data_IF_342618443922
#
_entry.id   IF_342618443922
#
_cell.length_a   1.000
_cell.length_b   1.000
_cell.length_c   1.000
_cell.angle_alpha   90.00
_cell.angle_beta   90.00
_cell.angle_gamma   90.00
#
_symmetry.space_group_name_H-M   'P 1'
#
loop_
_entity.id
_entity.type
_entity.pdbx_description
1 polymer ?
#
# COMPACT_ATOMS: atom_id res chain seq x y z
N UNK A 1 -5.10 19.47 -4.12
CA UNK A 1 -4.03 18.17 -4.87
C UNK A 1 -3.16 18.82 -5.87
N UNK A 2 -3.54 19.63 -6.52
CA UNK A 2 -2.54 20.22 -7.34
C UNK A 2 -1.36 21.37 -6.79
N UNK A 3 -1.51 21.66 -5.55
CA UNK A 3 0.17 21.98 -4.91
C UNK A 3 0.98 20.89 -4.42
N UNK A 4 0.56 19.48 -4.50
CA UNK A 4 1.74 18.56 -4.13
C UNK A 4 2.92 18.93 -4.79
N UNK A 5 4.18 19.09 -4.45
CA UNK A 5 5.34 19.33 -5.23
C UNK A 5 5.60 18.31 -5.87
N UNK A 6 5.63 17.04 -5.37
CA UNK A 6 5.73 15.68 -5.55
C UNK A 6 5.31 15.84 -7.11
N UNK A 7 3.71 16.60 -7.55
CA UNK A 7 3.14 15.99 -8.72
C UNK A 7 3.80 16.89 -9.73
N UNK A 8 4.37 17.86 -9.23
CA UNK A 8 5.31 19.07 -10.12
C UNK A 8 6.58 18.35 -10.41
N UNK A 9 7.19 18.18 -9.76
CA UNK A 9 8.23 16.92 -9.79
C UNK A 9 8.17 15.64 -11.23
N UNK A 10 7.23 15.34 -10.57
CA UNK A 10 6.90 14.06 -11.42
C UNK A 10 6.50 14.29 -13.02
N UNK A 11 5.47 15.39 -13.00
CA UNK A 11 5.47 16.10 -14.10
C UNK A 11 6.51 16.42 -15.06
N UNK A 12 7.25 17.12 -14.10
CA UNK A 12 8.76 17.93 -15.08
C UNK A 12 9.68 16.69 -15.32
N UNK A 13 9.85 15.69 -14.23
CA UNK A 13 11.05 14.30 -15.15
C UNK A 13 10.31 13.28 -15.75
N UNK A 14 8.52 13.48 -15.89
CA UNK A 14 8.27 12.90 -17.19
C UNK A 14 8.49 13.99 -18.65
N UNK A 15 8.02 14.67 -18.45
CA UNK A 15 8.46 16.04 -19.74
C UNK A 15 9.68 16.07 -20.21
N UNK A 16 10.77 15.78 -19.44
CA UNK A 16 12.15 15.99 -19.56
C UNK A 16 12.58 14.46 -19.65
N UNK A 17 11.95 13.62 -20.03
CA UNK A 17 12.27 12.33 -20.18
C UNK A 17 11.87 12.13 -21.60
N UNK A 18 10.70 12.71 -22.32
CA UNK A 18 10.23 13.24 -23.17
C UNK A 18 10.65 13.86 -24.29
N UNK A 19 11.37 14.83 -24.03
CA UNK A 19 12.06 15.89 -24.64
C UNK A 19 13.63 15.41 -25.18
N UNK A 20 13.61 14.96 -23.77
CA UNK A 20 15.45 14.41 -24.14
C UNK A 20 15.40 12.51 -25.09
N UNK A 21 14.42 12.25 -25.43
CA UNK A 21 14.04 11.34 -25.81
C UNK A 21 14.25 10.08 -25.32
N UNK A 22 14.16 9.79 -23.97
CA UNK A 22 14.43 8.54 -23.03
C UNK A 22 13.96 7.34 -23.81
N UNK A 23 12.30 7.19 -24.18
CA UNK A 23 11.71 6.33 -25.06
C UNK A 23 12.13 6.01 -26.20
N UNK A 24 12.62 6.58 -26.83
CA UNK A 24 13.16 6.47 -28.68
C UNK A 24 14.51 5.79 -28.66
N UNK A 25 14.74 4.35 -28.14
CA UNK A 25 15.72 4.02 -28.22
C UNK A 25 16.59 3.75 -30.07
N UNK A 26 15.67 3.28 -30.20
CA UNK A 26 16.70 2.61 -31.68
C UNK A 26 16.51 4.00 -32.78
N UNK A 27 15.95 5.05 -32.78
CA UNK A 27 15.68 5.75 -33.54
C UNK A 27 16.26 7.22 -32.86
N UNK A 28 17.01 7.09 -32.10
CA UNK A 28 17.20 8.90 -31.40
C UNK A 28 18.16 9.81 -32.29
N UNK A 29 18.61 9.28 -33.32
CA UNK A 29 19.62 9.81 -34.04
C UNK A 29 18.88 10.02 -35.66
N UNK A 30 17.72 10.06 -36.10
CA UNK A 30 16.90 10.40 -36.86
C UNK A 30 16.09 11.55 -36.31
N UNK A 31 15.62 11.99 -34.75
CA UNK A 31 15.52 12.55 -34.61
C UNK A 31 15.65 13.84 -34.05
N UNK A 32 17.01 13.39 -33.03
CA UNK A 32 18.09 14.03 -32.22
C UNK A 32 19.19 14.80 -32.44
N UNK A 33 19.40 15.61 -33.54
CA UNK A 33 20.46 16.42 -33.94
C UNK A 33 20.89 17.46 -33.46
N UNK A 34 20.35 17.60 -32.44
CA UNK A 34 20.64 18.94 -31.11
C UNK A 34 20.57 19.02 -29.48
N UNK A 35 20.06 17.33 -29.57
CA UNK A 35 19.84 17.46 -27.82
C UNK A 35 20.83 15.43 -27.61
N UNK A 36 21.20 15.45 -28.19
CA UNK A 36 22.16 14.12 -28.14
C UNK A 36 23.18 14.14 -26.59
N UNK A 37 22.62 13.73 -25.62
CA UNK A 37 22.98 13.47 -24.41
C UNK A 37 23.90 11.92 -24.62
N UNK A 38 25.27 12.16 -24.68
CA UNK A 38 26.54 10.82 -24.56
C UNK A 38 26.72 10.84 -23.25
N UNK A 39 26.37 9.63 -22.67
CA UNK A 39 26.48 9.71 -21.28
C UNK A 39 28.01 8.78 -20.91
N UNK A 40 28.32 8.00 -22.12
CA UNK A 40 29.54 7.22 -22.62
C UNK A 40 29.81 7.17 -23.66
N UNK A 41 31.03 7.02 -24.22
CA UNK A 41 31.59 6.68 -25.68
C UNK A 41 30.74 5.73 -26.51
N UNK A 42 30.27 4.51 -26.16
CA UNK A 42 29.86 3.30 -26.13
C UNK A 42 27.90 4.07 -26.65
N UNK A 43 27.52 3.62 -27.66
CA UNK A 43 26.32 3.89 -28.26
C UNK A 43 25.34 2.84 -27.48
N UNK A 44 25.37 1.80 -27.38
CA UNK A 44 25.08 0.68 -26.49
C UNK A 44 24.65 0.90 -25.10
N UNK A 45 25.74 0.92 -24.45
CA UNK A 45 25.89 1.76 -22.91
C UNK A 45 24.63 3.24 -23.10
N UNK A 46 24.59 3.98 -23.86
CA UNK A 46 24.13 5.13 -23.61
C UNK A 46 22.32 4.72 -23.73
N UNK A 47 21.88 3.55 -24.79
CA UNK A 47 20.96 3.33 -24.73
C UNK A 47 20.67 2.56 -23.61
N UNK A 48 21.26 1.57 -23.22
CA UNK A 48 20.75 0.74 -21.80
C UNK A 48 21.08 1.58 -20.56
N UNK A 49 21.40 2.71 -20.39
CA UNK A 49 21.51 3.54 -19.52
C UNK A 49 19.97 4.70 -19.59
N UNK A 50 19.48 5.02 -20.72
CA UNK A 50 18.28 6.00 -21.40
C UNK A 50 16.97 4.78 -20.93
N UNK A 51 17.03 3.62 -21.64
CA UNK A 51 16.16 2.58 -21.17
C UNK A 51 15.98 2.16 -20.10
N UNK A 52 16.85 2.15 -18.89
CA UNK A 52 16.86 1.82 -17.11
C UNK A 52 16.13 3.04 -16.51
N UNK A 53 16.48 4.17 -17.27
CA UNK A 53 16.32 5.69 -16.39
C UNK A 53 13.91 5.53 -16.95
N UNK A 54 13.92 5.31 -18.50
CA UNK A 54 12.66 5.40 -18.93
C UNK A 54 11.85 4.56 -17.91
N UNK A 55 12.30 3.51 -17.96
CA UNK A 55 11.52 2.80 -16.89
C UNK A 55 11.23 2.97 -15.79
N UNK A 56 12.38 3.76 -14.58
CA UNK A 56 12.39 3.71 -13.37
C UNK A 56 11.52 5.15 -13.21
N UNK A 57 11.85 5.91 -14.25
CA UNK A 57 10.66 7.19 -14.23
C UNK A 57 9.43 6.60 -14.35
N UNK A 58 8.90 5.93 -15.24
CA UNK A 58 7.77 5.41 -14.82
C UNK A 58 6.89 4.84 -14.02
N UNK A 59 8.42 3.56 -13.37
CA UNK A 59 7.39 3.15 -11.83
C UNK A 59 7.39 3.95 -10.96
N UNK A 60 8.56 5.03 -10.78
CA UNK A 60 8.18 5.96 -9.78
C UNK A 60 6.92 6.96 -10.03
N UNK A 61 6.78 7.63 -11.40
CA UNK A 61 5.51 7.81 -11.88
C UNK A 61 4.18 6.98 -11.13
N UNK A 62 4.32 6.22 -11.66
CA UNK A 62 3.20 5.36 -11.33
C UNK A 62 2.81 4.71 -9.49
N UNK A 63 3.98 4.77 -8.64
CA UNK A 63 3.57 4.49 -7.43
C UNK A 63 3.21 5.68 -6.63
N UNK A 64 3.71 7.24 -7.11
CA UNK A 64 3.95 7.97 -6.62
C UNK A 64 1.82 8.48 -6.99
N UNK A 65 1.72 8.39 -7.99
CA UNK A 65 0.20 8.47 -9.04
C UNK A 65 -0.98 7.60 -7.91
N UNK A 66 -0.51 6.32 -7.43
CA UNK A 66 -0.99 5.53 -6.45
C UNK A 66 -1.00 5.77 -5.34
N UNK A 67 -0.02 6.46 -4.53
CA UNK A 67 0.17 7.02 -3.74
C UNK A 67 -0.53 8.31 -3.01
N UNK A 68 -0.97 8.77 -4.17
CA UNK A 68 -1.19 9.91 -4.40
C UNK A 68 -2.84 9.88 -4.58
N UNK A 69 -2.99 8.59 -4.74
CA UNK A 69 -4.81 8.13 -5.89
C UNK A 69 -5.21 8.89 -6.92
N UNK A 70 -4.17 9.30 -7.71
CA UNK A 70 -4.43 10.16 -9.15
C UNK A 70 -4.46 9.00 -9.93
N UNK A 71 -5.64 9.03 -10.68
CA UNK A 71 -5.66 8.12 -12.15
C UNK A 71 -4.70 8.95 -13.24
N UNK A 72 -4.06 7.56 -13.42
CA UNK A 72 -2.65 7.90 -14.51
C UNK A 72 -3.42 8.72 -15.96
N UNK A 73 -4.84 8.18 -16.25
CA UNK A 73 -5.49 9.03 -17.70
C UNK A 73 -4.98 10.28 -17.19
N UNK A 74 -5.45 11.24 -16.07
CA UNK A 74 -5.53 12.87 -16.17
C UNK A 74 -4.03 13.42 -16.24
N UNK A 75 -2.99 12.35 -16.01
CA UNK A 75 -1.52 13.05 -16.09
C UNK A 75 -0.97 12.62 -17.40
N UNK A 76 -0.60 11.40 -17.66
CA UNK A 76 -0.15 10.94 -18.68
C UNK A 76 -0.48 10.10 -19.70
N UNK A 77 -2.07 10.42 -20.03
CA UNK A 77 -2.30 9.76 -21.53
C UNK A 77 -2.46 8.54 -21.92
N UNK A 78 -2.62 7.97 -22.88
CA UNK A 78 -3.34 6.52 -23.10
C UNK A 78 -1.47 5.81 -23.54
N UNK A 79 -0.50 6.21 -23.68
CA UNK A 79 0.81 6.14 -24.95
C UNK A 79 1.62 4.79 -24.02
N UNK A 80 1.07 3.36 -23.89
CA UNK A 80 1.79 2.59 -23.73
C UNK A 80 3.19 2.23 -25.01
N UNK A 81 4.09 2.90 -24.17
CA UNK A 81 5.31 3.39 -25.19
C UNK A 81 6.04 1.94 -25.52
N UNK A 82 6.76 1.71 -26.68
CA UNK A 82 7.60 0.50 -27.15
C UNK A 82 8.52 0.11 -26.33
N UNK A 83 9.07 0.81 -25.38
CA UNK A 83 10.01 0.20 -24.77
C UNK A 83 9.63 -0.03 -23.49
N UNK A 84 7.71 0.35 -22.88
CA UNK A 84 6.89 -0.61 -22.00
C UNK A 84 6.86 -1.85 -22.02
N UNK A 85 5.95 -1.40 -23.31
CA UNK A 85 5.92 -3.20 -24.06
C UNK A 85 6.77 -4.18 -24.20
N UNK A 86 7.94 -3.14 -24.74
CA UNK A 86 8.78 -4.30 -24.66
C UNK A 86 9.70 -4.95 -23.46
N UNK A 87 9.51 -4.47 -22.33
CA UNK A 87 9.77 -5.10 -20.98
C UNK A 87 8.73 -5.78 -20.38
N UNK A 88 7.56 -5.24 -20.71
CA UNK A 88 6.55 -6.30 -19.94
C UNK A 88 6.64 -7.57 -21.27
N UNK A 89 6.65 -7.35 -22.15
CA UNK A 89 6.47 -8.72 -23.15
C UNK A 89 7.83 -10.41 -22.89
N UNK A 90 9.18 -9.25 -22.57
CA UNK A 90 10.40 -10.11 -22.85
C UNK A 90 10.19 -11.08 -21.43
N UNK A 91 9.98 -12.18 -21.84
CA UNK A 91 9.89 -13.34 -20.81
C UNK A 91 11.59 -13.46 -20.48
N UNK A 92 11.60 -13.39 -18.85
CA UNK A 92 12.67 -12.83 -17.55
C UNK A 92 13.79 -13.91 -17.96
N UNK A 93 12.93 -14.80 -18.31
CA UNK A 93 14.03 -16.32 -18.00
C UNK A 93 15.13 -16.55 -19.21
N UNK A 94 15.16 -15.32 -20.35
CA UNK A 94 16.28 -15.52 -21.19
C UNK A 94 17.71 -15.52 -20.78
N UNK A 95 18.56 -16.06 -20.97
CA UNK A 95 20.26 -15.84 -20.46
C UNK A 95 20.74 -14.89 -20.59
N UNK A 96 19.82 -13.94 -21.44
CA UNK A 96 20.83 -12.97 -22.17
C UNK A 96 20.59 -11.55 -21.59
N UNK A 97 19.73 -11.53 -20.35
CA UNK A 97 19.15 -10.51 -19.53
C UNK A 97 19.67 -9.94 -18.16
N UNK A 98 20.53 -8.66 -18.12
CA UNK A 98 21.25 -8.70 -16.83
C UNK A 98 20.31 -8.93 -15.69
N UNK A 99 20.72 -9.19 -13.87
CA UNK A 99 19.98 -8.90 -13.33
C UNK A 99 19.34 -7.91 -12.91
N UNK A 100 19.99 -6.70 -13.06
CA UNK A 100 19.05 -5.47 -12.60
C UNK A 100 17.87 -5.14 -13.73
N UNK A 101 18.46 -5.59 -14.66
CA UNK A 101 17.37 -5.49 -16.07
C UNK A 101 16.36 -6.25 -15.70
N UNK A 102 16.26 -7.74 -15.39
CA UNK A 102 15.23 -8.50 -14.71
C UNK A 102 14.40 -7.61 -13.37
N UNK A 103 15.47 -7.33 -12.68
CA UNK A 103 14.82 -6.33 -11.51
C UNK A 103 14.04 -5.54 -12.08
N UNK A 104 14.48 -4.22 -13.02
CA UNK A 104 13.53 -3.31 -13.82
C UNK A 104 12.86 -3.66 -14.03
N UNK A 105 12.55 -4.55 -14.95
CA UNK A 105 11.28 -4.92 -16.07
C UNK A 105 10.20 -5.91 -14.83
N UNK A 106 10.56 -6.47 -13.89
CA UNK A 106 9.73 -6.95 -12.93
C UNK A 106 9.07 -6.12 -11.92
N UNK A 107 9.86 -4.96 -11.53
CA UNK A 107 9.43 -3.62 -11.21
C UNK A 107 8.19 -2.95 -11.81
N UNK A 108 8.61 -2.92 -13.14
CA UNK A 108 7.88 -2.57 -13.99
C UNK A 108 6.33 -2.88 -13.92
N UNK A 109 6.83 -4.26 -14.16
CA UNK A 109 5.47 -5.22 -14.76
C UNK A 109 4.22 -5.34 -13.18
N UNK A 110 5.09 -5.00 -12.47
CA UNK A 110 4.07 -4.94 -11.27
C UNK A 110 3.73 -3.55 -11.10
N UNK A 111 4.37 -2.32 -10.99
CA UNK A 111 3.87 -1.37 -11.43
C UNK A 111 2.52 -1.10 -12.25
N UNK A 112 2.69 -1.55 -13.77
CA UNK A 112 1.41 -1.50 -14.46
C UNK A 112 0.34 -2.12 -13.96
N UNK A 113 0.73 -3.23 -13.38
CA UNK A 113 -0.74 -4.05 -12.69
C UNK A 113 -1.10 -3.77 -11.35
N UNK A 114 -0.40 -2.65 -10.71
CA UNK A 114 -0.71 -2.20 -9.67
C UNK A 114 -1.70 -0.57 -10.22
N UNK A 115 -1.39 -0.18 -11.05
CA UNK A 115 -1.79 1.33 -11.86
C UNK A 115 -3.06 0.73 -12.18
N UNK A 116 -3.12 -0.75 -13.09
CA UNK A 116 -4.31 -1.13 -13.54
C UNK A 116 -5.52 -1.30 -13.04
N UNK A 117 -4.81 -1.94 -11.47
CA UNK A 117 -5.82 -2.31 -10.45
C UNK A 117 -6.05 -0.98 -10.00
N UNK A 118 -5.46 -0.09 -9.95
CA UNK A 118 -6.33 1.17 -9.31
C UNK A 118 -7.12 1.64 -9.91
N UNK A 119 -7.36 1.76 -11.39
CA UNK A 119 -7.82 2.27 -11.97
C UNK A 119 -9.28 2.02 -12.16
N UNK A 120 -9.43 0.60 -12.57
CA UNK A 120 -10.35 -0.61 -12.68
C UNK A 120 -11.04 -0.35 -11.22
N UNK A 121 -10.71 -0.42 -9.63
CA UNK A 121 -11.54 -0.26 -8.54
C UNK A 121 -12.02 0.78 -8.86
N UNK A 122 -11.33 2.04 -8.98
CA UNK A 122 -12.17 3.48 -8.84
C UNK A 122 -13.31 3.18 -9.95
N UNK A 123 -13.62 2.82 -11.78
CA UNK A 123 -14.05 3.09 -12.33
C UNK A 123 -15.56 2.47 -12.42
N UNK A 124 -15.55 0.87 -11.84
CA UNK A 124 -16.60 -0.04 -11.77
C UNK A 124 -17.50 0.38 -10.27
N UNK A 125 -18.49 1.03 -10.44
CA UNK A 125 -19.41 1.02 -9.39
C UNK A 125 -20.66 -0.14 -9.34
N UNK A 126 -20.19 -1.19 -10.07
CA UNK A 126 -21.51 -2.47 -10.06
C UNK A 126 -20.31 -3.70 -9.25
N UNK A 127 -21.16 -4.01 -8.08
CA UNK A 127 -20.60 -4.90 -6.96
C UNK A 127 -20.03 -6.37 -7.63
N UNK A 128 -21.08 -7.11 -8.86
CA UNK A 128 -20.49 -8.10 -9.00
C UNK A 128 -19.26 -7.64 -10.40
N UNK A 129 -19.15 -6.63 -11.04
CA UNK A 129 -18.13 -6.27 -11.75
C UNK A 129 -16.27 -6.33 -10.85
N UNK A 130 -17.22 -5.58 -9.75
CA UNK A 130 -15.97 -5.54 -8.76
C UNK A 130 -15.52 -6.98 -7.81
N UNK A 131 -16.31 -7.66 -7.66
CA UNK A 131 -15.93 -9.40 -7.24
C UNK A 131 -15.14 -10.19 -8.59
N UNK A 132 -15.56 -9.71 -9.88
CA UNK A 132 -14.92 -10.39 -11.04
C UNK A 132 -13.46 -9.85 -10.95
N UNK A 133 -13.54 -8.50 -10.89
CA UNK A 133 -12.21 -7.82 -11.16
C UNK A 133 -10.86 -8.34 -9.89
N UNK A 134 -11.26 -8.63 -8.97
CA UNK A 134 -10.64 -8.88 -7.54
C UNK A 134 -10.39 -9.98 -8.15
N UNK A 135 -11.04 -11.36 -8.23
CA UNK A 135 -10.70 -12.61 -8.30
C UNK A 135 -9.97 -12.71 -9.62
N UNK A 136 -9.91 -11.76 -10.12
CA UNK A 136 -9.03 -11.63 -11.85
C UNK A 136 -7.69 -10.91 -11.35
N UNK A 137 -7.66 -10.44 -10.77
CA UNK A 137 -6.15 -9.43 -9.98
C UNK A 137 -5.45 -10.61 -9.29
N UNK A 138 -6.60 -11.25 -7.71
CA UNK A 138 -5.62 -11.90 -7.28
C UNK A 138 -5.09 -13.13 -7.78
N UNK A 139 -5.87 -13.76 -8.83
CA UNK A 139 -5.25 -14.48 -9.84
C UNK A 139 -4.11 -14.24 -10.56
N UNK A 140 -3.94 -13.27 -11.38
CA UNK A 140 -2.65 -12.32 -11.66
C UNK A 140 -1.40 -12.06 -10.58
N UNK A 141 -2.00 -11.65 -9.55
CA UNK A 141 -1.05 -11.48 -8.32
C UNK A 141 -0.32 -12.78 -7.96
N UNK A 142 -0.95 -14.13 -8.03
CA UNK A 142 -0.71 -14.94 -7.48
C UNK A 142 0.35 -15.50 -8.63
N UNK A 143 -0.01 -15.40 -9.77
CA UNK A 143 1.09 -15.85 -10.80
C UNK A 143 2.19 -15.22 -11.22
N UNK A 144 2.08 -14.15 -10.82
CA UNK A 144 3.18 -13.38 -10.06
C UNK A 144 4.26 -14.06 -9.30
N UNK A 145 3.88 -14.64 -8.22
CA UNK A 145 4.23 -15.17 -7.22
C UNK A 145 4.86 -17.10 -7.82
N UNK A 146 4.05 -17.38 -8.59
CA UNK A 146 4.76 -18.49 -9.32
C UNK A 146 6.00 -18.76 -9.56
N UNK A 147 6.78 -20.19 -8.91
CA UNK A 147 8.65 -20.14 -8.86
C UNK A 147 9.19 -19.93 -10.04
N UNK A 148 8.13 -20.17 -11.01
CA UNK A 148 8.22 -20.17 -12.94
C UNK A 148 8.71 -18.71 -13.44
N UNK A 149 8.13 -17.84 -12.75
CA UNK A 149 8.71 -16.82 -12.99
C UNK A 149 9.90 -15.93 -12.37
N UNK A 150 10.52 -15.19 -12.73
CA UNK A 150 11.96 -14.60 -12.22
C UNK A 150 12.12 -13.66 -11.15
N UNK A 151 10.47 -13.15 -10.92
CA UNK A 151 9.91 -12.37 -10.24
C UNK A 151 10.07 -12.85 -8.56
N UNK A 152 9.92 -14.20 -8.33
CA UNK A 152 9.50 -14.71 -7.17
C UNK A 152 11.24 -14.76 -6.13
N UNK A 153 11.89 -14.90 -6.31
CA UNK A 153 13.23 -14.70 -6.20
C UNK A 153 13.99 -13.82 -5.12
N UNK A 154 13.26 -12.52 -5.92
CA UNK A 154 13.28 -10.94 -5.26
C UNK A 154 12.78 -10.43 -4.04
N UNK A 155 13.38 -10.40 -3.28
CA UNK A 155 12.32 -9.62 -1.61
C UNK A 155 11.68 -8.26 -2.07
N UNK A 156 12.37 -8.02 -2.46
CA UNK A 156 11.87 -6.30 -2.73
C UNK A 156 11.00 -6.36 -3.76
N UNK A 157 10.72 -6.93 -5.12
CA UNK A 157 9.46 -7.29 -5.53
C UNK A 157 8.48 -8.28 -5.03
N UNK A 158 8.87 -9.06 -4.06
CA UNK A 158 7.86 -9.46 -3.11
C UNK A 158 6.86 -8.67 -2.23
N UNK A 159 7.82 -7.68 -1.95
CA UNK A 159 7.28 -6.17 -1.20
C UNK A 159 6.33 -5.72 -1.84
N UNK A 160 6.53 -5.41 -3.23
CA UNK A 160 5.85 -4.72 -3.91
C UNK A 160 4.12 -5.68 -4.72
N UNK A 161 4.65 -7.06 -4.92
CA UNK A 161 3.28 -7.71 -5.03
C UNK A 161 2.48 -7.91 -4.01
N UNK A 162 3.19 -7.72 -2.93
CA UNK A 162 2.63 -8.01 -1.39
C UNK A 162 1.88 -6.69 -1.19
N UNK A 163 2.16 -5.38 -1.70
CA UNK A 163 1.30 -4.19 -1.75
C UNK A 163 0.05 -4.15 -2.42
N UNK A 164 -0.11 -5.00 -3.43
CA UNK A 164 -0.49 -4.97 -4.45
C UNK A 164 -1.82 -5.87 -3.66
N UNK A 165 -1.44 -6.66 -3.23
CA UNK A 165 -2.42 -7.62 -2.73
C UNK A 165 -3.07 -7.30 -1.35
N UNK A 166 -2.42 -5.86 -0.63
CA UNK A 166 -3.06 -5.52 0.22
C UNK A 166 -4.04 -4.66 0.00
N UNK A 167 -3.48 -3.58 -1.73
CA UNK A 167 -4.70 -2.88 -2.16
C UNK A 167 -5.90 -3.53 -2.22
N UNK A 168 -5.72 -4.58 -3.27
CA UNK A 168 -6.96 -5.65 -2.90
C UNK A 168 -7.64 -5.96 -1.97
N UNK A 169 -6.90 -6.51 -1.03
CA UNK A 169 -8.01 -7.39 0.39
C UNK A 169 -8.63 -5.68 1.02
N UNK A 170 -8.13 -4.83 1.42
CA UNK A 170 -8.49 -3.57 1.76
C UNK A 170 -9.68 -3.07 0.41
N UNK A 171 -9.80 -3.03 -0.22
CA UNK A 171 -10.60 -3.00 -1.45
C UNK A 171 -11.91 -3.56 -1.01
N UNK A 172 -11.90 -5.07 -0.87
CA UNK A 172 -13.05 -6.11 -0.13
C UNK A 172 -12.97 -5.76 1.06
N UNK A 173 -12.50 -5.22 2.06
CA UNK A 173 -12.53 -5.24 3.41
C UNK A 173 -13.98 -3.07 3.42
N UNK A 174 -13.94 -2.68 2.57
CA UNK A 174 -14.98 -1.68 1.99
C UNK A 174 -16.80 -2.07 2.71
N UNK A 175 -17.45 -0.95 3.23
CA UNK A 175 -18.84 -0.65 3.50
C UNK A 175 -19.72 -1.38 2.58
N UNK A 176 -19.22 -0.61 1.35
CA UNK A 176 -20.19 -0.50 -0.04
C UNK A 176 -20.15 -2.21 -0.40
N UNK A 177 -19.51 -3.08 -0.13
CA UNK A 177 -19.27 -4.29 -0.74
C UNK A 177 -20.40 -5.06 0.06
N UNK A 178 -20.92 -4.96 1.51
CA UNK A 178 -22.24 -5.26 2.04
C UNK A 178 -21.93 -6.73 2.47
N UNK A 179 -20.24 -7.24 2.26
CA UNK A 179 -20.36 -8.75 2.55
C UNK A 179 -21.03 -9.63 3.84
N UNK A 180 -20.97 -10.50 3.74
CA UNK A 180 -21.28 -11.50 5.02
C UNK A 180 -20.13 -11.48 6.09
N UNK A 181 -20.44 -11.57 7.40
CA UNK A 181 -19.46 -11.59 8.74
C UNK A 181 -18.28 -12.53 8.21
N UNK A 182 -18.77 -13.46 7.82
CA UNK A 182 -17.98 -14.76 7.56
C UNK A 182 -16.92 -14.18 6.68
N UNK A 183 -17.24 -14.24 5.61
CA UNK A 183 -16.70 -13.54 4.06
C UNK A 183 -15.60 -12.41 4.57
N UNK A 184 -16.05 -11.33 5.57
CA UNK A 184 -15.94 -10.23 5.65
C UNK A 184 -14.22 -10.33 6.64
N UNK A 185 -14.30 -11.93 8.12
CA UNK A 185 -13.26 -12.12 8.42
C UNK A 185 -12.38 -13.41 7.64
N UNK A 186 -12.76 -14.12 6.64
CA UNK A 186 -12.34 -14.63 5.70
C UNK A 186 -11.10 -12.77 5.24
N UNK A 187 -10.88 -12.29 4.87
CA UNK A 187 -10.92 -10.87 3.96
C UNK A 187 -9.74 -10.50 4.82
N UNK A 188 -10.23 -10.65 6.13
CA UNK A 188 -8.91 -9.88 7.14
C UNK A 188 -8.10 -11.15 7.66
N UNK A 189 -8.34 -11.69 7.54
CA UNK A 189 -6.81 -12.79 8.01
C UNK A 189 -6.52 -13.14 6.66
N UNK A 190 -6.62 -12.80 5.93
CA UNK A 190 -5.93 -12.63 4.19
C UNK A 190 -5.03 -11.52 4.08
N UNK A 191 -5.53 -10.20 4.44
CA UNK A 191 -4.99 -9.19 4.99
C UNK A 191 -4.04 -8.72 6.05
N UNK A 192 -4.32 -10.23 7.34
CA UNK A 192 -2.89 -9.62 8.33
C UNK A 192 -1.81 -10.66 7.81
N UNK A 193 -1.92 -11.88 6.81
CA UNK A 193 -1.16 -12.78 6.09
C UNK A 193 -0.34 -11.77 5.47
N UNK A 194 -1.11 -11.28 4.46
CA UNK A 194 -0.10 -9.77 4.16
C UNK A 194 1.07 -8.70 4.69
N UNK A 195 0.16 -8.21 5.79
CA UNK A 195 0.59 -7.65 6.80
C UNK A 195 2.27 -8.46 7.49
N UNK A 196 2.11 -9.23 7.80
CA UNK A 196 3.05 -10.31 8.50
C UNK A 196 3.88 -10.58 7.33
N UNK A 197 3.56 -11.15 6.02
CA UNK A 197 4.34 -11.23 5.27
C UNK A 197 5.61 -10.04 4.95
N UNK A 198 4.92 -8.81 4.63
CA UNK A 198 5.59 -7.77 4.64
C UNK A 198 6.42 -7.04 5.68
N UNK A 199 5.87 -7.62 6.80
CA UNK A 199 7.13 -7.09 8.24
C UNK A 199 8.13 -7.65 8.02
N UNK A 200 8.05 -9.22 7.52
CA UNK A 200 8.61 -10.57 7.75
C UNK A 200 10.27 -10.53 6.42
N UNK A 201 9.43 -9.80 5.09
CA UNK A 201 10.23 -9.44 3.93
C UNK A 201 10.80 -8.13 4.37
N UNK A 202 10.76 -7.01 5.24
CA UNK A 202 10.80 -5.74 5.11
C UNK A 202 12.23 -6.02 6.46
N UNK A 203 12.22 -6.63 7.21
CA UNK A 203 12.92 -7.24 8.23
C UNK A 203 14.21 -7.59 7.57
N UNK A 204 14.02 -8.98 6.64
CA UNK A 204 14.65 -9.96 6.40
C UNK A 204 16.25 -8.71 5.65
N UNK A 205 14.87 -7.84 4.21
CA UNK A 205 15.62 -6.75 3.20
C UNK A 205 16.60 -5.79 4.04
N UNK A 206 15.84 -5.62 5.12
CA UNK A 206 16.31 -4.09 5.86
C UNK A 206 17.09 -4.32 6.90
N UNK A 207 17.69 -4.99 7.62
CA UNK A 207 17.95 -5.40 9.16
C UNK A 207 19.02 -4.30 9.81
N UNK A 208 19.91 -3.45 8.55
CA UNK A 208 21.09 -2.41 9.43
C UNK A 208 20.03 -1.00 9.04
N UNK A 209 18.52 -0.74 8.72
CA UNK A 209 17.90 0.27 8.28
C UNK A 209 18.06 1.35 9.16
N UNK A 210 18.84 2.79 9.32
CA UNK A 210 18.67 3.39 10.39
C UNK A 210 17.28 4.52 10.19
N UNK A 211 16.63 4.54 9.26
CA UNK A 211 15.00 5.02 8.87
C UNK A 211 14.66 5.08 7.75
N UNK A 212 13.32 4.45 7.72
CA UNK A 212 12.23 4.22 6.86
C UNK A 212 12.31 5.32 5.55
N UNK A 213 12.74 6.77 5.84
CA UNK A 213 12.90 7.93 4.92
C UNK A 213 13.82 7.50 3.95
N UNK A 214 15.05 6.75 4.36
CA UNK A 214 15.83 6.84 3.40
C UNK A 214 15.54 5.39 2.23
N UNK A 215 14.32 4.76 2.36
CA UNK A 215 13.85 4.21 1.38
C UNK A 215 13.15 5.03 -0.14
N UNK A 216 13.30 4.51 -1.09
CA UNK A 216 12.26 4.88 -2.01
C UNK A 216 10.23 4.95 -1.54
N UNK A 217 9.79 5.48 -2.30
CA UNK A 217 8.76 6.08 -1.70
C UNK A 217 7.69 4.53 -1.68
N UNK A 218 8.08 3.66 -2.54
CA UNK A 218 7.09 2.42 -2.78
C UNK A 218 7.45 1.10 -1.74
N UNK A 219 8.55 1.83 -0.84
CA UNK A 219 8.71 0.90 0.62
C UNK A 219 8.09 1.32 1.12
N UNK A 220 8.67 2.75 1.29
CA UNK A 220 7.99 3.38 2.47
C UNK A 220 6.60 3.14 3.02
N UNK A 221 5.56 4.06 1.51
CA UNK A 221 4.20 3.86 2.01
C UNK A 221 3.50 2.47 2.12
N UNK A 222 4.23 1.35 1.74
CA UNK A 222 3.57 -0.07 2.65
C UNK A 222 3.81 -0.69 4.13
N UNK A 223 4.61 0.09 4.22
CA UNK A 223 5.31 0.58 6.16
C UNK A 223 4.21 1.27 6.76
N UNK A 224 3.63 2.07 6.40
CA UNK A 224 2.97 3.30 6.75
C UNK A 224 1.47 2.68 6.74
N UNK A 225 1.11 1.79 5.85
CA UNK A 225 0.18 1.58 5.52
C UNK A 225 -0.37 0.04 6.54
N UNK A 226 0.67 -0.39 6.45
CA UNK A 226 0.17 -1.42 7.34
C UNK A 226 0.47 -1.51 8.96
N UNK A 227 1.41 -0.25 9.11
CA UNK A 227 1.07 0.38 10.59
C UNK A 227 -0.51 0.19 11.23
N UNK A 228 -1.09 1.49 10.28
CA UNK A 228 -2.25 1.60 10.33
C UNK A 228 -3.58 0.38 10.14
N UNK A 229 -2.89 -0.49 9.19
CA UNK A 229 -3.96 -1.52 9.48
C UNK A 229 -4.17 -2.19 10.47
N UNK A 230 -2.92 -2.65 10.84
CA UNK A 230 -2.91 -3.47 12.07
C UNK A 230 -3.35 -3.25 13.10
N UNK A 231 -2.65 -1.58 13.67
CA UNK A 231 -3.42 -0.34 14.32
C UNK A 231 -4.90 -0.64 14.29
N UNK A 232 -5.63 -0.42 12.98
CA UNK A 232 -7.04 -0.61 12.94
C UNK A 232 -7.60 -2.06 13.34
N UNK A 233 -7.65 -2.93 12.90
CA UNK A 233 -7.78 -4.66 13.20
C UNK A 233 -7.59 -5.20 14.26
N UNK A 234 -6.26 -4.35 15.62
CA UNK A 234 -6.33 -4.77 16.66
C UNK A 234 -7.56 -4.16 17.57
N UNK A 235 -8.07 -2.83 17.20
CA UNK A 235 -9.14 -2.38 17.73
C UNK A 235 -10.63 -3.08 17.27
N UNK A 236 -10.94 -3.79 16.35
CA UNK A 236 -12.18 -4.22 16.05
C UNK A 236 -12.03 -5.73 16.54
N UNK A 237 -13.34 -5.87 16.72
CA UNK A 237 -13.79 -7.46 17.81
C UNK A 237 -14.11 -8.39 16.23
N UNK A 238 -13.10 -8.65 15.61
CA UNK A 238 -13.16 -9.16 14.41
C UNK A 238 -12.31 -10.82 14.38
N UNK A 239 -11.32 -10.36 15.23
CA UNK A 239 -10.38 -12.14 15.19
C UNK A 239 -10.75 -12.98 16.20
N UNK A 240 -10.64 -14.19 15.88
CA UNK A 240 -11.42 -15.54 16.94
C UNK A 240 -10.50 -15.46 17.76
N UNK A 241 -9.42 -15.47 18.31
CA UNK A 241 -8.80 -15.31 19.47
C UNK A 241 -8.31 -14.69 20.48
N UNK A 242 -7.84 -14.59 21.48
CA UNK A 242 -7.07 -13.89 22.12
C UNK A 242 -5.19 -13.75 21.70
N UNK A 243 -5.04 -15.46 20.99
CA UNK A 243 -3.59 -15.43 20.61
C UNK A 243 -3.77 -14.58 19.42
N UNK A 244 -4.49 -14.71 18.52
CA UNK A 244 -4.72 -13.57 17.52
C UNK A 244 -4.34 -12.38 17.64
N UNK A 245 -4.75 -11.68 18.96
CA UNK A 245 -4.71 -10.63 18.97
C UNK A 245 -2.69 -10.04 19.80
N UNK A 246 -2.82 -11.42 20.86
CA UNK A 246 -1.46 -10.87 20.80
C UNK A 246 -0.14 -11.39 19.62
N UNK A 247 0.01 -12.09 18.75
CA UNK A 247 0.51 -12.35 17.57
C UNK A 247 0.44 -10.93 16.79
N UNK A 248 -0.80 -10.41 16.58
CA UNK A 248 -0.99 -9.06 16.10
C UNK A 248 -0.23 -8.02 16.72
N UNK A 249 0.08 -7.56 18.34
CA UNK A 249 0.20 -6.62 18.82
C UNK A 249 2.14 -7.27 18.54
N UNK A 250 2.69 -8.37 18.30
CA UNK A 250 3.63 -8.35 18.53
C UNK A 250 4.77 -7.81 17.43
N UNK A 251 3.65 -7.90 15.76
CA UNK A 251 4.12 -7.36 14.80
C UNK A 251 3.50 -6.39 14.47
N UNK A 252 3.35 -5.52 15.58
CA UNK A 252 2.48 -4.08 15.04
C UNK A 252 3.87 -3.53 15.87
N UNK A 253 4.25 -4.25 17.32
CA UNK A 253 5.45 -3.61 17.73
C UNK A 253 6.53 -3.67 17.06
N UNK A 254 6.95 -4.73 16.05
CA UNK A 254 8.56 -4.69 15.11
C UNK A 254 7.89 -3.23 14.29
N UNK A 255 6.99 -3.39 13.53
CA UNK A 255 6.83 -2.33 12.69
C UNK A 255 6.76 -0.86 13.10
N UNK A 256 5.98 -0.83 14.18
CA UNK A 256 6.28 0.72 14.98
C UNK A 256 7.72 0.81 15.31
N UNK A 257 8.67 -0.08 15.96
CA UNK A 257 9.64 -0.10 16.04
C UNK A 257 10.74 0.75 14.98
N UNK A 258 10.05 0.15 13.60
CA UNK A 258 11.04 0.55 12.10
C UNK A 258 10.69 2.03 12.16
N UNK A 259 8.94 2.41 12.37
CA UNK A 259 8.78 3.86 11.76
C UNK A 259 10.06 4.67 13.07
N UNK A 260 9.98 4.29 14.03
CA UNK A 260 10.26 5.36 15.17
C UNK A 260 11.79 4.89 15.40
N UNK A 261 12.97 4.24 14.71
CA UNK A 261 14.38 4.06 14.64
C UNK A 261 14.55 5.01 13.85
N UNK A 262 15.49 6.24 14.14
CA UNK A 262 15.57 7.26 13.60
C UNK A 262 17.19 7.92 14.34
N UNK A 263 18.41 8.19 13.75
CA UNK A 263 19.40 8.66 14.50
C UNK A 263 19.56 9.79 14.05
N UNK A 264 18.58 10.55 13.08
CA UNK A 264 18.99 11.96 13.08
C UNK A 264 17.62 12.37 13.54
N UNK A 265 18.05 13.46 14.22
CA UNK A 265 16.76 14.22 14.83
C UNK A 265 15.91 15.07 14.06
N UNK A 266 16.73 15.63 12.60
CA UNK A 266 16.36 16.00 11.63
C UNK A 266 14.98 15.24 10.73
N UNK A 267 15.08 14.48 11.14
CA UNK A 267 14.23 13.29 9.98
C UNK A 267 13.00 13.14 10.60
N UNK A 268 12.58 13.20 12.42
CA UNK A 268 11.69 13.12 13.22
C UNK A 268 10.51 13.17 12.55
N UNK A 269 10.52 14.97 11.88
CA UNK A 269 9.15 15.66 11.38
C UNK A 269 8.77 14.46 10.42
N UNK A 270 9.26 13.96 9.61
CA UNK A 270 8.69 12.94 8.34
C UNK A 270 8.08 12.32 8.85
N UNK A 271 8.02 11.29 9.73
CA UNK A 271 7.33 10.60 10.39
C UNK A 271 6.10 10.56 11.57
N UNK A 272 6.36 12.08 12.02
CA UNK A 272 5.41 12.79 13.82
C UNK A 272 4.67 12.79 13.04
N UNK A 273 3.71 13.44 12.18
CA UNK A 273 2.33 13.12 12.09
C UNK A 273 1.70 11.50 11.86
N UNK A 274 2.16 10.89 11.18
CA UNK A 274 1.69 9.06 11.81
C UNK A 274 1.83 8.90 13.05
N UNK A 275 2.89 8.93 13.53
CA UNK A 275 3.05 8.55 14.99
C UNK A 275 2.35 9.38 16.16
N UNK A 276 2.01 10.56 16.21
CA UNK A 276 0.92 11.55 16.90
C UNK A 276 -0.78 10.63 16.04
N UNK A 277 -1.11 10.28 15.43
CA UNK A 277 -2.16 9.77 14.31
C UNK A 277 -1.80 8.28 15.63
N UNK A 278 -1.26 7.90 15.49
CA UNK A 278 -1.22 6.24 16.21
C UNK A 278 -0.71 6.29 17.74
N UNK A 279 -0.39 7.56 18.35
CA UNK A 279 -0.52 7.76 19.74
C UNK A 279 -1.84 7.89 20.14
N UNK A 280 -2.16 8.83 19.36
CA UNK A 280 -4.15 9.13 19.83
C UNK A 280 -4.84 8.28 19.84
N UNK A 281 -4.70 7.61 18.68
CA UNK A 281 -5.97 6.52 18.25
C UNK A 281 -5.82 5.69 19.30
N UNK A 282 -4.76 4.97 19.67
CA UNK A 282 -4.29 4.19 21.09
C UNK A 282 -4.60 4.18 22.11
N UNK A 283 -4.19 5.74 22.66
CA UNK A 283 -4.97 6.60 23.77
C UNK A 283 -6.51 6.71 23.22
N UNK A 284 -7.02 6.72 23.04
CA UNK A 284 -8.59 6.94 22.52
C UNK A 284 -8.86 5.75 23.18
N UNK A 285 -8.90 4.85 22.22
CA UNK A 285 -9.71 3.24 21.78
C UNK A 285 -8.75 2.27 22.82
N UNK A 286 -7.53 2.64 23.48
CA UNK A 286 -7.35 1.77 25.07
C UNK A 286 -8.40 1.63 25.94
N UNK A 287 -8.57 3.30 26.25
CA UNK A 287 -9.34 3.79 27.44
C UNK A 287 -11.01 3.42 26.75
N UNK A 288 -11.73 3.58 25.54
CA UNK A 288 -12.98 3.56 25.67
C UNK A 288 -13.33 2.82 23.88
N UNK A 289 -13.07 1.44 23.97
CA UNK A 289 -13.23 0.48 23.06
C UNK A 289 -14.64 0.28 22.81
N UNK A 290 -15.34 -0.02 24.03
CA UNK A 290 -16.79 -0.67 23.89
C UNK A 290 -17.15 0.80 23.69
N UNK A 291 -17.31 1.98 23.75
CA UNK A 291 -18.02 3.11 23.26
C UNK A 291 -17.88 3.72 21.76
N UNK A 292 -16.63 3.13 21.39
CA UNK A 292 -16.05 3.15 19.83
C UNK A 292 -17.21 1.96 18.96
N UNK A 293 -17.22 0.70 19.65
CA UNK A 293 -17.79 -0.41 18.90
C UNK A 293 -19.19 0.28 18.89
N UNK A 294 -19.85 0.89 20.39
CA UNK A 294 -21.37 1.45 20.75
C UNK A 294 -21.82 2.15 19.35
N UNK A 295 -21.07 3.24 18.94
CA UNK A 295 -20.93 4.34 18.11
C UNK A 295 -20.91 3.90 16.04
N UNK A 296 -20.00 2.70 16.17
CA UNK A 296 -19.75 2.31 15.17
C UNK A 296 -20.56 1.51 14.41
N UNK A 297 -22.23 2.32 14.06
CA UNK A 297 -22.85 1.08 14.06
C UNK A 297 -22.19 0.15 12.58
N UNK A 298 -20.78 0.30 12.19
CA UNK A 298 -20.15 -0.06 11.44
C UNK A 298 -18.97 -1.17 11.79
N UNK A 299 -19.45 -2.68 11.21
CA UNK A 299 -18.40 -3.11 11.59
C UNK A 299 -17.09 -2.98 10.65
N UNK A 300 -17.31 -2.27 9.68
CA UNK A 300 -16.07 -1.70 8.31
C UNK A 300 -14.78 -1.35 9.08
N UNK A 301 -13.70 -2.09 8.63
CA UNK A 301 -12.68 -1.40 8.70
C UNK A 301 -12.35 -0.51 7.67
N UNK A 302 -13.18 0.17 6.63
CA UNK A 302 -13.27 1.02 5.71
C UNK A 302 -14.20 1.68 5.65
N UNK A 303 -14.97 2.87 5.87
CA UNK A 303 -16.28 3.60 5.78
C UNK A 303 -16.68 3.76 4.47
N UNK A 304 -15.83 4.54 3.38
CA UNK A 304 -15.46 4.34 2.02
C UNK A 304 -14.78 3.63 1.40
N UNK A 305 -14.14 3.46 1.06
CA UNK A 305 -13.08 3.29 -0.42
C UNK A 305 -12.81 3.86 -0.73
N UNK A 306 -11.20 5.00 -1.08
CA UNK A 306 -11.05 6.09 -2.01
C UNK A 306 -9.74 5.52 -2.20
N UNK A 307 -9.07 6.59 -3.11
CA UNK A 307 -8.12 5.93 -4.16
C UNK A 307 -6.72 6.25 -3.41
N UNK A 308 -7.08 7.37 -2.03
CA UNK A 308 -5.64 7.67 -1.19
C UNK A 308 -5.49 6.68 0.10
N UNK A 309 -5.13 5.21 -0.65
CA UNK A 309 -5.28 4.23 0.73
C UNK A 309 -4.76 4.84 2.31
N UNK A 310 -3.47 5.29 1.76
CA UNK A 310 -2.71 5.87 3.15
C UNK A 310 -3.60 7.23 3.44
N UNK A 311 -3.90 8.25 3.18
CA UNK A 311 -4.33 9.43 3.53
C UNK A 311 -6.01 8.85 3.78
N UNK A 312 -6.63 8.39 2.92
CA UNK A 312 -8.01 7.86 3.39
C UNK A 312 -7.85 7.24 4.72
N UNK A 313 -7.08 6.00 5.18
CA UNK A 313 -7.35 5.83 6.62
C UNK A 313 -6.71 6.34 7.49
N UNK A 314 -5.55 7.58 7.05
CA UNK A 314 -5.07 8.36 7.99
C UNK A 314 -6.46 9.61 8.32
N UNK A 315 -7.10 9.99 7.37
CA UNK A 315 -8.31 11.09 7.40
C UNK A 315 -9.26 10.02 8.82
N UNK A 316 -9.15 8.68 8.12
CA UNK A 316 -10.77 8.17 8.86
C UNK A 316 -10.04 7.99 10.64
N UNK A 317 -9.25 7.80 10.77
CA UNK A 317 -8.13 7.87 12.06
C UNK A 317 -8.29 8.97 12.33
N UNK A 318 -8.07 10.40 11.98
CA UNK A 318 -8.32 11.28 13.06
C UNK A 318 -9.14 11.67 12.66
N UNK A 319 -10.47 11.17 11.90
CA UNK A 319 -12.40 11.64 12.61
C UNK A 319 -12.35 10.56 13.23
N UNK A 320 -11.75 9.40 13.74
CA UNK A 320 -12.49 8.87 14.63
C UNK A 320 -11.43 9.34 15.93
N UNK A 321 -10.43 10.31 15.98
CA UNK A 321 -10.05 10.59 16.96
C UNK A 321 -10.87 12.17 16.93
N UNK A 322 -11.26 13.04 16.27
CA UNK A 322 -12.11 13.79 16.29
C UNK A 322 -13.44 13.69 16.41
N UNK A 323 -14.00 12.96 16.40
CA UNK A 323 -15.46 12.73 17.05
C UNK A 323 -15.63 11.87 18.17
N UNK A 324 -14.53 11.52 18.40
CA UNK A 324 -14.15 10.94 19.87
C UNK A 324 -13.77 11.95 21.33
N UNK A 325 -13.19 12.66 20.16
CA UNK A 325 -12.72 14.27 21.20
C UNK A 325 -13.76 15.57 21.52
N UNK A 326 -14.41 15.34 20.71
CA UNK A 326 -15.59 16.67 20.76
C UNK A 326 -16.68 16.38 21.28
N UNK A 327 -16.97 14.99 21.58
CA UNK A 327 -18.55 14.63 22.25
C UNK A 327 -19.60 14.05 21.56
N UNK A 328 -19.28 14.46 19.97
CA UNK A 328 -20.33 13.98 19.71
C UNK A 328 -20.75 12.47 18.93
N UNK A 329 -19.84 12.17 19.67
CA UNK A 329 -20.34 10.41 20.58
C UNK A 329 -19.61 10.42 22.02
N UNK A 330 -20.79 10.82 22.51
CA UNK A 330 -20.99 11.00 24.26
C UNK A 330 -20.90 9.98 24.65
N UNK A 331 -19.65 9.14 24.99
CA UNK A 331 -19.81 8.03 25.75
C UNK A 331 -19.68 7.25 26.96
N UNK A 332 -20.47 8.49 27.89
CA UNK A 332 -20.60 9.07 29.09
C UNK A 332 -22.07 8.63 28.97
N UNK A 333 -22.79 8.73 28.08
CA UNK A 333 -24.19 8.03 27.78
C UNK A 333 -24.52 6.67 27.08
N UNK A 334 -23.33 5.99 27.03
CA UNK A 334 -23.56 4.96 26.55
C UNK A 334 -23.35 3.15 26.96
N UNK A 335 -23.27 3.76 28.96
CA UNK A 335 -22.94 2.95 29.73
C UNK A 335 -24.29 2.09 30.15
N UNK A 336 -25.24 2.47 29.78
CA UNK A 336 -27.03 1.23 29.74
C UNK A 336 -27.09 0.73 28.53
N UNK A 337 -26.10 0.92 27.29
CA UNK A 337 -26.41 -0.16 26.50
C UNK A 337 -25.63 -1.49 26.15
N UNK A 338 -25.99 -2.76 26.79
CA UNK A 338 -25.55 -3.96 26.85
C UNK A 338 -24.97 -4.15 25.27
N UNK A 339 -23.93 -4.25 24.85
CA UNK A 339 -23.06 -4.99 23.25
C UNK A 339 -23.61 -5.91 23.17
N UNK A 340 -24.31 -6.53 22.21
CA UNK A 340 -24.63 -7.88 21.44
C UNK A 340 -23.68 -8.10 21.07
N UNK A 341 -22.75 -9.20 21.87
CA UNK A 341 -21.57 -9.86 21.37
C UNK A 341 -21.96 -10.52 20.26
N UNK A 342 -22.79 -11.44 20.29
CA UNK A 342 -23.79 -12.02 18.86
C UNK A 342 -23.48 -11.73 17.91
N UNK A 343 -24.37 -9.87 17.62
CA UNK A 343 -23.76 -9.32 16.35
C UNK A 343 -22.50 -9.75 15.93
N UNK A 344 -21.04 -9.79 16.89
CA UNK A 344 -19.82 -9.67 16.45
C UNK A 344 -19.18 -11.57 16.18
N UNK A 345 -20.28 -12.15 16.24
CA UNK A 345 -20.08 -13.68 16.24
C UNK A 345 -18.98 -14.36 17.06
N UNK A 346 -19.25 -13.40 18.47
CA UNK A 346 -17.91 -13.44 19.70
C UNK A 346 -19.14 -14.34 20.43
N UNK A 347 -18.84 -15.67 21.23
CA UNK A 347 -19.54 -16.31 22.74
C UNK A 347 -18.64 -16.70 23.38
N UNK A 348 -17.29 -16.35 22.85
CA UNK A 348 -15.84 -16.59 24.09
C UNK A 348 -15.82 -15.72 25.11
N UNK A 349 -15.86 -15.96 26.57
CA UNK A 349 -16.37 -15.30 27.38
C UNK A 349 -14.87 -14.77 27.82
N UNK A 350 -13.75 -15.38 27.79
CA UNK A 350 -12.32 -14.92 27.64
C UNK A 350 -11.74 -13.76 26.65
N UNK A 351 -12.31 -13.71 25.26
CA UNK A 351 -11.87 -13.20 24.51
C UNK A 351 -12.96 -11.68 24.85
N UNK A 352 -14.38 -11.78 25.57
CA UNK A 352 -14.93 -10.87 25.76
C UNK A 352 -14.08 -9.83 26.99
N UNK A 353 -13.81 -10.43 27.86
CA UNK A 353 -13.30 -10.09 29.10
C UNK A 353 -11.63 -9.36 28.49
N UNK A 354 -10.72 -10.03 27.39
CA UNK A 354 -9.32 -9.32 27.00
C UNK A 354 -9.98 -7.93 26.29
N UNK A 355 -10.89 -8.30 25.73
CA UNK A 355 -11.37 -6.82 24.50
C UNK A 355 -11.40 -5.60 25.26
N UNK A 356 -12.43 -5.86 26.69
CA UNK A 356 -13.00 -4.89 28.11
C UNK A 356 -11.15 -4.13 28.51
N UNK A 357 -10.29 -4.83 28.25
CA UNK A 357 -8.88 -4.08 28.74
C UNK A 357 -7.64 -4.56 27.71
N UNK A 358 -7.87 -3.74 26.57
CA UNK A 358 -7.02 -4.33 25.59
C UNK A 358 -5.98 -2.91 25.40
N UNK A 359 -4.82 -3.12 25.24
CA UNK A 359 -4.11 -1.85 24.72
C UNK A 359 -2.17 -2.61 23.70
N UNK A 360 -2.98 -1.61 22.89
CA UNK A 360 -2.20 -2.02 21.43
C UNK A 360 -0.27 -1.54 22.20
N UNK A 361 -0.35 -0.61 22.56
CA UNK A 361 1.02 -0.32 23.13
C UNK A 361 1.35 -0.26 24.89
#
# INVERSE_FOLDING_TARGET
MNDNLSIKYLSLMRNLSLQLGLHRLEFINEFSHKTNMTITKEINMNNLIRERIYKFITVNSNYWLINLGLLHLNFNGFQEDYVINKATSMNQNTADISEEDRYINSLLKVSIVQQRLHENLNNNNQMQSKLISLNMFEVILNDLKKDTSAISKDNLIELSVEYSKLQLYLYSLDSSLKLSLNDYRVFIYKTLTSCYRVIDLFTNEFPNLYSINQLPIHYKFIVELVSLILERIFYTPLLKSVEDYEILKSKFKTIHLLITKNNESNWNFFNSRLLKIIAKYNEILGHNLLGFIKDSKSLYILTKFNTHQVANMNYEMTWSIYSSTKGKTNFNDFNDREITWDAFGIKDKQLIEYLDNISLV
#
